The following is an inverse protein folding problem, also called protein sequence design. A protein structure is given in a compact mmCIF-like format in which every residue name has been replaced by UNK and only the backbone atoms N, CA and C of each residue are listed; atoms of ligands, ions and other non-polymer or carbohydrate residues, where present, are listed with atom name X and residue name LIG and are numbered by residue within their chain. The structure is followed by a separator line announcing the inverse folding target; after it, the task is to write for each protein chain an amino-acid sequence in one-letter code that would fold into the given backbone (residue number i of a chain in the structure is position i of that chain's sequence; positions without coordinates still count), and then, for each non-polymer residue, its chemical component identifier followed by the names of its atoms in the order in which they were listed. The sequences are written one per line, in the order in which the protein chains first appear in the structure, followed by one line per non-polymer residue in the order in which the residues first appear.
data_IF_529033311230
#
_entry.id   IF_529033311230
#
_cell.length_a   1.000
_cell.length_b   1.000
_cell.length_c   1.000
_cell.angle_alpha   90.00
_cell.angle_beta   90.00
_cell.angle_gamma   90.00
#
_symmetry.space_group_name_H-M   'P 1'
#
loop_
_entity.id
_entity.type
_entity.pdbx_description
1 polymer ?
#
# COMPACT_ATOMS: atom_id res chain seq x y z
N UNK A 1 -3.19 4.37 -0.74
CA UNK A 1 -2.00 3.82 0.39
C UNK A 1 -3.16 2.73 0.71
N UNK A 2 -2.70 1.66 1.23
CA UNK A 2 -3.65 0.26 1.69
C UNK A 2 -2.81 -0.12 2.68
N UNK A 3 -3.56 -0.50 4.36
CA UNK A 3 -2.72 -1.24 4.75
C UNK A 3 -3.35 -3.07 4.86
N UNK A 4 -2.49 -3.79 5.07
CA UNK A 4 -2.86 -5.36 4.92
C UNK A 4 -1.92 -6.29 5.86
N UNK A 5 -2.66 -7.36 6.24
CA UNK A 5 -2.00 -8.15 6.73
C UNK A 5 -1.21 -9.27 6.01
N UNK A 6 -0.23 -9.24 6.35
CA UNK A 6 0.83 -10.47 5.65
C UNK A 6 0.44 -11.52 6.06
N UNK A 7 0.73 -13.04 5.47
CA UNK A 7 0.62 -14.03 5.96
C UNK A 7 0.84 -14.40 7.35
N UNK A 8 2.18 -14.08 8.05
CA UNK A 8 3.07 -13.86 8.76
C UNK A 8 2.08 -12.88 9.85
N UNK A 9 0.75 -12.10 10.21
CA UNK A 9 0.57 -11.63 10.53
C UNK A 9 0.91 -10.05 10.71
N UNK A 10 2.24 -9.37 9.73
CA UNK A 10 2.62 -8.37 10.00
C UNK A 10 2.07 -7.41 9.06
N UNK A 11 1.47 -6.00 9.96
CA UNK A 11 0.97 -5.33 9.28
C UNK A 11 2.06 -4.87 7.96
N UNK A 12 1.29 -4.62 6.73
CA UNK A 12 2.25 -4.03 5.55
C UNK A 12 1.27 -2.58 4.96
N UNK A 13 2.37 -1.83 4.53
CA UNK A 13 1.68 -0.48 3.75
C UNK A 13 1.95 -0.58 2.56
N UNK A 14 1.01 -0.48 1.63
CA UNK A 14 1.45 -0.75 0.20
C UNK A 14 1.38 0.62 -0.48
N UNK A 15 3.08 0.83 -0.97
CA UNK A 15 3.31 2.33 -2.07
C UNK A 15 3.16 2.14 -2.94
N UNK A 16 3.35 3.15 -4.07
CA UNK A 16 3.34 2.76 -5.71
C UNK A 16 4.21 4.20 -5.95
N UNK A 17 5.16 3.72 -6.65
CA UNK A 17 6.07 5.13 -6.93
C UNK A 17 5.63 5.51 -8.41
N UNK A 18 4.55 5.10 -8.70
CA UNK A 18 4.02 6.16 -9.97
C UNK A 18 2.28 5.15 -10.18
N UNK A 19 1.30 6.59 -10.68
CA UNK A 19 -0.16 5.89 -10.63
C UNK A 19 -0.32 4.85 -12.01
N UNK A 20 0.76 4.93 -13.01
CA UNK A 20 0.38 3.68 -13.79
C UNK A 20 0.77 2.36 -13.08
N UNK A 21 2.00 2.14 -12.01
CA UNK A 21 2.03 1.15 -11.22
C UNK A 21 1.46 0.73 -10.17
N UNK A 22 0.47 1.54 -9.64
CA UNK A 22 -0.63 1.21 -8.90
C UNK A 22 -2.13 0.82 -9.59
N UNK A 23 -2.48 1.64 -10.89
CA UNK A 23 -3.41 0.75 -11.73
C UNK A 23 -3.10 -0.54 -12.16
N UNK A 24 -1.36 -0.92 -12.75
CA UNK A 24 -1.29 -2.33 -13.10
C UNK A 24 -0.94 -3.20 -11.73
N UNK A 25 -1.06 -3.19 -10.56
CA UNK A 25 -0.62 -3.66 -9.54
C UNK A 25 -1.43 -4.05 -9.15
N UNK A 26 -2.45 -2.85 -8.49
CA UNK A 26 -3.38 -2.67 -7.83
C UNK A 26 -4.71 -2.44 -8.17
N UNK A 27 -4.97 -2.80 -9.70
CA UNK A 27 -6.12 -2.18 -10.13
C UNK A 27 -6.44 -1.05 -10.06
N UNK A 28 -7.69 -0.21 -10.87
CA UNK A 28 -8.34 1.21 -10.95
C UNK A 28 -9.22 1.57 -10.12
N UNK A 29 -9.76 0.48 -9.44
CA UNK A 29 -11.14 1.40 -8.36
C UNK A 29 -10.93 1.34 -6.99
N UNK A 30 -9.24 1.00 -6.84
CA UNK A 30 -8.93 1.46 -4.90
C UNK A 30 -8.81 3.02 -4.88
N UNK A 31 -9.13 3.58 -3.70
CA UNK A 31 -9.23 5.04 -3.86
C UNK A 31 -6.86 4.58 -3.17
N UNK A 32 -7.01 5.92 -3.62
CA UNK A 32 -5.46 6.47 -3.11
C UNK A 32 -4.97 8.21 -3.16
N UNK A 33 -4.08 7.93 -2.20
CA UNK A 33 -3.21 9.43 -2.42
C UNK A 33 -2.01 9.53 -2.83
N UNK A 34 -1.40 10.70 -3.27
CA UNK A 34 0.23 10.85 -3.15
C UNK A 34 0.64 11.54 -1.98
N UNK A 35 1.74 11.20 -1.66
CA UNK A 35 2.60 11.92 -0.36
C UNK A 35 3.81 11.56 -0.71
N UNK A 36 4.64 12.87 -0.40
CA UNK A 36 6.07 12.84 -0.39
C UNK A 36 7.02 11.49 0.79
N UNK A 37 7.94 10.95 0.62
CA UNK A 37 8.47 9.45 1.36
C UNK A 37 8.71 10.00 2.27
N UNK A 38 8.98 11.14 2.85
CA UNK A 38 9.62 12.18 3.97
C UNK A 38 8.02 11.90 4.73
N UNK A 39 6.80 12.16 4.59
CA UNK A 39 5.68 11.45 5.48
C UNK A 39 5.39 10.61 5.86
N UNK A 40 6.59 8.82 5.53
CA UNK A 40 5.88 7.65 5.95
C UNK A 40 6.39 7.65 7.40
N UNK A 41 6.95 8.60 8.27
CA UNK A 41 7.29 8.51 9.60
C UNK A 41 6.24 8.67 9.93
N UNK A 42 5.65 9.97 10.16
CA UNK A 42 4.45 10.75 10.70
C UNK A 42 3.14 9.91 10.14
N UNK A 43 2.94 8.67 9.11
CA UNK A 43 2.01 8.03 8.89
C UNK A 43 2.23 6.59 9.74
N UNK A 44 3.32 6.40 10.01
CA UNK A 44 3.72 5.35 11.45
C UNK A 44 3.05 5.50 12.28
N UNK A 45 3.00 7.06 12.86
CA UNK A 45 2.64 7.48 13.83
C UNK A 45 0.92 7.17 14.39
N UNK A 46 0.79 7.82 13.13
CA UNK A 46 -0.83 7.66 13.30
C UNK A 46 -1.36 6.17 12.96
N UNK A 47 -0.86 5.61 11.88
CA UNK A 47 -1.14 4.04 11.46
C UNK A 47 -0.19 3.27 11.52
N UNK A 48 0.22 2.22 12.91
CA UNK A 48 1.38 1.36 12.43
C UNK A 48 1.44 0.66 11.90
N UNK A 49 2.45 0.39 10.90
CA UNK A 49 2.85 -0.96 10.27
C UNK A 49 4.67 -0.97 10.45
N UNK A 50 4.67 -2.56 10.26
CA UNK A 50 5.41 -3.64 10.39
C UNK A 50 6.61 -3.36 8.93
N UNK A 51 6.20 -3.14 7.97
CA UNK A 51 6.48 -3.15 6.59
C UNK A 51 6.01 -2.47 5.31
N UNK A 52 6.93 -1.89 4.43
CA UNK A 52 6.37 -0.99 3.59
C UNK A 52 7.17 -1.92 2.23
N UNK A 53 5.81 -2.40 1.38
CA UNK A 53 6.15 -3.31 0.04
C UNK A 53 5.83 -1.86 -0.90
N UNK A 54 6.96 -1.90 -1.88
CA UNK A 54 6.56 -0.66 -2.98
C UNK A 54 6.21 -1.50 -4.22
N UNK A 55 5.78 -1.11 -5.12
CA UNK A 55 5.00 -1.81 -6.45
C UNK A 55 4.97 -3.13 -6.74
N UNK A 56 4.50 -3.68 -5.70
CA UNK A 56 3.88 -5.18 -5.26
C UNK A 56 2.80 -5.64 -6.50
N UNK A 57 2.63 -6.35 -7.20
CA UNK A 57 1.58 -6.58 -7.67
C UNK A 57 0.12 -7.77 -6.54
N UNK A 58 -0.76 -6.88 -6.47
CA UNK A 58 -1.54 -7.26 -5.66
C UNK A 58 -2.62 -8.53 -6.24
N UNK A 59 -2.26 -9.47 -5.92
CA UNK A 59 -3.79 -10.82 -6.64
C UNK A 59 -5.14 -10.37 -6.80
N UNK A 60 -5.89 -10.57 -7.97
CA UNK A 60 -7.15 -9.79 -8.13
C UNK A 60 -8.05 -10.31 -6.63
N UNK A 61 -8.04 -11.45 -6.63
CA UNK A 61 -8.71 -12.51 -4.92
C UNK A 61 -8.49 -11.25 -4.08
N UNK A 62 -7.36 -10.94 -3.81
CA UNK A 62 -6.62 -10.24 -2.55
C UNK A 62 -7.03 -8.55 -2.43
N UNK A 63 -7.62 -8.17 -3.65
CA UNK A 63 -7.70 -6.74 -3.96
C UNK A 63 -9.02 -6.21 -2.82
N UNK A 64 -9.41 -5.60 -1.87
CA UNK A 64 -10.74 -5.22 -1.15
C UNK A 64 -12.09 -4.94 -2.16
N UNK A 65 -13.26 -5.48 -2.02
CA UNK A 65 -14.16 -4.90 -3.08
C UNK A 65 -14.98 -3.49 -2.57
#
# INVERSE_FOLDING_TARGET
MLLNNTRDGRSSLLVYSALDRLHTCMGRDQPWIVIPTSYLSSLRDVAPFDLVLLDVVVPEEARAS
#
